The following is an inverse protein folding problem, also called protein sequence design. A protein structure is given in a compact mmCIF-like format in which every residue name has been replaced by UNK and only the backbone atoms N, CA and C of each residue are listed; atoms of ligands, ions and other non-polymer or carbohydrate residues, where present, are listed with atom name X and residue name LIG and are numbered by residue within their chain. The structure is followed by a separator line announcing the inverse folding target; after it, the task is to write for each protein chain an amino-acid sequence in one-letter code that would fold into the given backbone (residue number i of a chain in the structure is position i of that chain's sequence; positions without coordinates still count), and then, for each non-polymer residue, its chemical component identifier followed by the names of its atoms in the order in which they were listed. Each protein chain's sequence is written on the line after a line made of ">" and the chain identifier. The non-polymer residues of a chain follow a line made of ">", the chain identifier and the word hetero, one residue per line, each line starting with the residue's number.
data_IF_831291511087
#
_entry.id   IF_831291511087
#
_cell.length_a   1.000
_cell.length_b   1.000
_cell.length_c   1.000
_cell.angle_alpha   90.00
_cell.angle_beta   90.00
_cell.angle_gamma   90.00
#
_symmetry.space_group_name_H-M   'P 1'
#
loop_
_entity.id
_entity.type
_entity.pdbx_description
1 polymer ?
#
# COMPACT_ATOMS: atom_id res chain seq x y z
N UNK A 1 0.61 11.59 -3.95
CA UNK A 1 0.40 10.52 -2.84
C UNK A 1 1.47 9.34 -2.79
N UNK A 2 1.65 9.11 -1.92
CA UNK A 2 2.68 8.09 -1.76
C UNK A 2 2.30 6.27 -1.82
N UNK A 3 3.09 5.77 -2.72
CA UNK A 3 2.89 4.63 -3.63
C UNK A 3 2.59 3.42 -1.90
N UNK A 4 3.01 3.35 -1.06
CA UNK A 4 2.76 2.96 0.20
C UNK A 4 1.42 3.22 0.65
N UNK A 5 0.70 3.95 0.68
CA UNK A 5 -0.29 4.16 1.43
C UNK A 5 -1.31 4.21 0.72
N UNK A 6 -1.29 4.07 -0.78
CA UNK A 6 -2.80 3.98 -1.97
C UNK A 6 -2.64 2.37 -1.90
N UNK A 7 -1.46 1.57 -1.88
CA UNK A 7 -1.36 -0.13 -1.62
C UNK A 7 -2.32 -0.65 -0.50
N UNK A 8 -1.94 0.43 0.75
CA UNK A 8 -2.38 0.17 2.10
C UNK A 8 -3.97 0.59 2.21
N UNK A 9 -4.36 0.89 1.01
CA UNK A 9 -5.64 1.53 1.37
C UNK A 9 -6.29 1.07 0.60
N UNK A 10 -6.14 -0.11 -0.71
CA UNK A 10 -6.44 -1.00 -1.99
C UNK A 10 -6.81 -2.33 -0.70
N UNK A 11 -5.52 -2.77 -0.47
CA UNK A 11 -5.56 -3.87 0.64
C UNK A 11 -6.44 -3.66 1.95
N UNK A 12 -7.00 -2.50 1.99
CA UNK A 12 -7.37 -2.57 3.23
C UNK A 12 -9.20 -2.07 2.88
N UNK A 13 -9.15 -2.48 1.21
CA UNK A 13 -10.80 -1.69 0.38
C UNK A 13 -11.06 -0.48 0.39
N UNK A 14 -10.61 0.10 0.68
CA UNK A 14 -10.75 1.44 0.46
C UNK A 14 -11.24 2.22 -1.05
N UNK A 15 -10.30 1.70 -1.84
CA UNK A 15 -10.24 2.01 -3.25
C UNK A 15 -10.01 0.40 -3.78
N UNK A 16 -10.25 0.63 -5.29
CA UNK A 16 -10.15 -0.33 -6.21
C UNK A 16 -8.93 -0.29 -6.51
N UNK A 17 -8.91 -1.61 -7.57
CA UNK A 17 -6.91 -1.24 -8.34
C UNK A 17 -6.84 -0.57 -9.44
N UNK A 18 -8.36 0.32 -10.05
CA UNK A 18 -8.30 0.77 -11.16
C UNK A 18 -7.82 2.58 -10.75
N UNK A 19 -9.12 2.65 -9.43
CA UNK A 19 -8.22 3.80 -8.36
C UNK A 19 -6.71 4.01 -8.34
N UNK A 20 -6.38 2.87 -7.32
CA UNK A 20 -4.86 2.78 -7.10
C UNK A 20 -4.05 3.25 -8.76
N UNK A 21 -4.28 2.64 -10.10
CA UNK A 21 -3.84 3.03 -10.83
C UNK A 21 -3.66 4.33 -11.03
N UNK A 22 -4.99 5.14 -11.63
CA UNK A 22 -4.82 6.46 -11.42
C UNK A 22 -4.21 7.21 -10.75
N UNK A 23 -4.74 7.25 -9.32
CA UNK A 23 -3.59 7.59 -8.13
C UNK A 23 -2.49 7.55 -8.64
N UNK A 24 -1.66 6.43 -8.98
CA UNK A 24 -0.25 6.12 -8.86
C UNK A 24 -0.09 6.40 -10.73
N UNK A 25 -0.67 7.22 -11.32
CA UNK A 25 -0.67 7.27 -12.71
C UNK A 25 0.47 5.57 -13.64
N UNK A 26 -0.37 5.01 -12.95
CA UNK A 26 0.05 3.46 -13.93
C UNK A 26 -1.25 2.96 -14.45
N UNK A 27 -0.57 2.02 -15.76
CA UNK A 27 -1.46 0.89 -15.85
C UNK A 27 -2.01 -0.04 -14.82
N UNK A 28 -3.52 -1.04 -14.85
CA UNK A 28 -3.68 -1.78 -14.27
C UNK A 28 -2.94 -2.83 -14.48
N UNK A 29 -2.51 -3.32 -15.43
CA UNK A 29 -1.40 -4.66 -15.46
C UNK A 29 -0.31 -4.57 -14.33
N UNK A 30 0.29 -2.82 -14.57
CA UNK A 30 1.76 -2.89 -13.73
C UNK A 30 1.40 -2.68 -12.36
N UNK A 31 0.16 -2.11 -12.08
CA UNK A 31 -0.45 -2.32 -10.82
C UNK A 31 -0.19 -3.26 -10.09
N UNK A 32 -1.37 -4.54 -11.16
CA UNK A 32 -1.20 -5.73 -10.21
C UNK A 32 0.20 -6.61 -10.24
N UNK A 33 1.07 -6.20 -10.76
CA UNK A 33 2.54 -7.17 -10.77
C UNK A 33 3.32 -6.11 -9.14
N UNK A 34 2.79 -4.76 -9.27
CA UNK A 34 3.14 -4.02 -7.88
C UNK A 34 2.23 -4.83 -6.77
N UNK A 35 1.40 -5.36 -6.42
CA UNK A 35 0.62 -5.63 -5.74
C UNK A 35 1.08 -7.13 -5.59
N UNK A 36 1.91 -7.90 -6.29
CA UNK A 36 2.29 -9.22 -6.14
C UNK A 36 3.87 -9.52 -5.20
N UNK A 37 4.46 -7.79 -5.38
CA UNK A 37 5.85 -7.59 -5.20
C UNK A 37 5.66 -8.11 -3.49
N UNK A 38 6.60 -8.93 -3.12
CA UNK A 38 6.49 -9.13 -1.56
C UNK A 38 6.99 -8.01 -0.85
N UNK A 39 8.08 -7.17 -1.26
CA UNK A 39 8.73 -5.85 -0.76
C UNK A 39 7.71 -5.10 -0.68
N UNK A 40 6.84 -4.43 -1.27
CA UNK A 40 5.66 -3.36 -1.02
C UNK A 40 4.69 -3.92 0.06
N UNK A 41 4.67 -5.36 0.49
CA UNK A 41 3.68 -5.89 1.42
C UNK A 41 4.35 -5.80 3.27
N UNK A 42 5.82 -5.76 3.16
CA UNK A 42 6.72 -5.40 4.70
C UNK A 42 6.35 -4.29 4.84
N UNK A 43 6.27 -2.89 4.26
CA UNK A 43 5.70 -1.53 4.55
C UNK A 43 4.72 -1.52 5.75
N UNK A 44 3.76 -1.97 5.36
CA UNK A 44 2.53 -2.03 6.14
C UNK A 44 3.01 -2.33 7.32
N UNK A 45 3.77 -2.91 7.76
CA UNK A 45 4.45 -3.03 9.55
C UNK A 45 4.57 -1.97 10.52
N UNK A 46 5.77 -1.00 9.39
CA UNK A 46 6.75 -0.25 10.31
C UNK A 46 5.85 1.17 10.56
N UNK A 47 4.80 1.22 10.15
CA UNK A 47 3.46 2.18 10.98
C UNK A 47 2.80 1.85 12.19
N UNK A 48 2.89 0.52 12.70
CA UNK A 48 3.04 0.08 14.48
C UNK A 48 4.61 0.33 14.92
N UNK A 49 4.85 1.22 15.37
CA UNK A 49 6.04 1.85 16.12
C UNK A 49 5.65 1.21 17.57
N UNK A 50 6.71 1.02 18.04
CA UNK A 50 6.43 -0.16 19.14
C UNK A 50 6.15 1.40 20.17
N UNK A 51 5.10 1.49 20.54
CA UNK A 51 4.22 2.35 21.74
C UNK A 51 5.11 1.38 23.10
N UNK A 52 6.14 2.00 23.18
CA UNK A 52 6.93 2.14 24.41
C UNK A 52 6.31 3.09 25.75
N UNK A 53 5.32 2.29 26.05
CA UNK A 53 4.39 2.61 27.49
C UNK A 53 5.38 2.20 28.53
N UNK A 54 6.47 3.20 28.75
CA UNK A 54 7.78 2.67 29.79
C UNK A 54 7.01 3.23 31.17
N UNK A 55 6.98 2.37 32.11
CA UNK A 55 6.50 2.17 33.35
C UNK A 55 6.83 3.30 34.29
#
# INVERSE_FOLDING_TARGET
>A
MDKRKVISAYKRGFITIQECAQILGIDTRQMNGLMNDPQLNEDSDRLRGPQSVNS
#
